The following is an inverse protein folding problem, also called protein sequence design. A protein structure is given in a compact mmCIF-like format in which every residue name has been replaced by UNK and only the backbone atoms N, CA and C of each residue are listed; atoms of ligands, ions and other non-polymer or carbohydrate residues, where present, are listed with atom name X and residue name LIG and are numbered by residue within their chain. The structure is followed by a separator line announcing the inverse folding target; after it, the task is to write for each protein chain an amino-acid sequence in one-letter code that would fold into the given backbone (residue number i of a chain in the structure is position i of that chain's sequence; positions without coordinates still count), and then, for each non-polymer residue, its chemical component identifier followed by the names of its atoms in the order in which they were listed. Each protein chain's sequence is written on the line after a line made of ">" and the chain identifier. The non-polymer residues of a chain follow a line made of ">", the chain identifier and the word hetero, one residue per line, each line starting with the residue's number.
data_IF_320179267657
#
_entry.id   IF_320179267657
#
_cell.length_a   1.000
_cell.length_b   1.000
_cell.length_c   1.000
_cell.angle_alpha   90.00
_cell.angle_beta   90.00
_cell.angle_gamma   90.00
#
_symmetry.space_group_name_H-M   'P 1'
#
loop_
_entity.id
_entity.type
_entity.pdbx_description
1 polymer ?
#
# COMPACT_ATOMS: atom_id res chain seq x y z
N UNK A 1 -22.75 41.47 58.76
CA UNK A 1 -22.19 40.51 58.21
C UNK A 1 -22.13 40.62 57.09
N UNK A 2 -21.02 39.42 56.21
CA UNK A 2 -20.62 39.43 54.93
C UNK A 2 -19.01 39.86 55.34
N UNK A 3 -18.12 39.18 55.22
CA UNK A 3 -16.78 38.93 55.13
C UNK A 3 -16.43 39.06 53.69
N UNK A 4 -15.32 39.85 53.17
CA UNK A 4 -14.45 39.43 51.92
C UNK A 4 -13.28 38.04 52.18
N UNK A 5 -13.90 37.15 51.85
CA UNK A 5 -12.33 36.33 51.36
C UNK A 5 -11.91 36.64 49.81
N UNK A 6 -10.27 37.04 50.46
CA UNK A 6 -9.33 36.77 49.39
C UNK A 6 -8.65 35.42 48.93
N UNK A 7 -9.35 35.19 47.87
CA UNK A 7 -8.45 34.24 47.51
C UNK A 7 -7.40 34.40 45.93
N UNK A 8 -5.83 33.84 47.12
CA UNK A 8 -4.58 34.21 46.18
C UNK A 8 -4.22 32.63 46.03
N UNK A 9 -3.31 32.32 45.11
CA UNK A 9 -1.88 31.27 44.77
C UNK A 9 -3.28 29.92 44.29
N UNK A 10 -2.22 29.39 43.30
CA UNK A 10 -1.22 29.30 42.44
C UNK A 10 -1.47 28.65 40.69
N UNK A 11 -0.27 29.55 40.37
CA UNK A 11 -0.65 28.25 38.79
C UNK A 11 -0.07 27.18 38.70
N UNK A 12 -1.02 26.43 38.25
CA UNK A 12 -0.18 25.24 37.82
C UNK A 12 -0.83 24.13 36.94
N UNK A 13 -0.65 25.27 35.68
CA UNK A 13 -1.11 24.43 34.15
C UNK A 13 0.33 22.86 33.99
N UNK A 14 -0.58 21.80 34.21
CA UNK A 14 0.65 20.67 33.98
C UNK A 14 0.66 20.38 32.49
N UNK A 15 1.45 20.78 32.18
CA UNK A 15 1.99 20.61 30.50
C UNK A 15 2.23 19.25 30.25
N UNK A 16 1.12 18.30 30.10
CA UNK A 16 1.12 17.04 29.72
C UNK A 16 2.18 16.80 28.28
N UNK A 17 3.70 16.42 28.42
CA UNK A 17 4.22 16.29 27.68
C UNK A 17 3.51 15.24 26.83
N UNK A 18 3.10 14.31 25.30
CA UNK A 18 2.95 13.36 25.21
C UNK A 18 4.07 12.78 24.60
N UNK A 19 4.38 11.79 25.59
CA UNK A 19 5.62 11.32 25.21
C UNK A 19 5.58 10.09 23.78
N UNK A 20 6.03 10.92 23.10
CA UNK A 20 6.59 10.20 21.95
C UNK A 20 6.98 8.88 21.84
N UNK A 21 5.99 7.71 21.50
CA UNK A 21 6.34 6.69 22.13
C UNK A 21 7.29 6.07 21.13
N UNK A 22 8.34 6.01 21.65
CA UNK A 22 9.31 5.46 20.95
C UNK A 22 9.62 3.77 20.69
N UNK A 23 8.59 3.38 19.33
CA UNK A 23 9.03 1.76 18.97
C UNK A 23 10.17 1.63 18.50
N UNK A 24 10.74 0.76 19.42
CA UNK A 24 12.11 -0.04 19.71
C UNK A 24 11.65 -0.22 18.09
N UNK A 25 12.88 -0.50 16.88
CA UNK A 25 12.71 -1.32 15.89
C UNK A 25 12.82 -2.43 16.31
N UNK A 26 12.36 -3.95 16.02
CA UNK A 26 12.23 -4.80 16.14
C UNK A 26 13.31 -5.69 15.01
N UNK A 27 14.58 -5.42 15.76
CA UNK A 27 15.53 -5.52 14.86
C UNK A 27 15.64 -7.54 14.28
N UNK A 28 15.22 -8.41 14.88
CA UNK A 28 14.90 -9.97 14.99
C UNK A 28 14.21 -10.67 13.81
N UNK A 29 14.54 -11.39 13.26
CA UNK A 29 14.67 -11.79 11.79
C UNK A 29 13.38 -13.33 11.85
N UNK A 30 12.38 -12.99 11.46
CA UNK A 30 11.18 -13.87 11.31
C UNK A 30 11.02 -14.37 9.80
N UNK A 31 10.71 -15.99 10.03
CA UNK A 31 10.59 -16.75 8.86
C UNK A 31 8.99 -16.12 7.98
N UNK A 32 9.23 -15.99 6.91
CA UNK A 32 7.77 -15.23 6.57
C UNK A 32 7.77 -16.49 5.01
N UNK A 33 6.10 -16.95 4.85
CA UNK A 33 5.46 -17.52 4.00
C UNK A 33 4.72 -16.54 3.17
N UNK A 34 5.25 -16.64 1.92
CA UNK A 34 4.10 -16.05 0.84
C UNK A 34 2.93 -16.74 0.80
N UNK A 35 1.39 -16.35 0.93
CA UNK A 35 0.37 -16.97 0.79
C UNK A 35 -0.48 -15.92 0.42
N UNK A 36 -1.06 -16.33 -1.00
CA UNK A 36 -1.65 -15.68 -2.24
C UNK A 36 -2.72 -16.03 -1.88
N UNK A 37 -3.65 -15.79 -1.84
CA UNK A 37 -5.37 -15.98 -1.78
C UNK A 37 -6.08 -16.81 -3.03
N UNK A 38 -7.08 -17.84 -3.48
CA UNK A 38 -7.75 -17.70 -4.27
C UNK A 38 -8.36 -16.71 -4.98
N UNK A 39 -9.02 -16.24 -3.50
CA UNK A 39 -9.94 -14.89 -4.40
C UNK A 39 -8.71 -13.57 -4.92
N UNK A 40 -7.67 -13.59 -4.54
CA UNK A 40 -6.86 -12.67 -5.03
C UNK A 40 -6.32 -13.21 -6.73
N UNK A 41 -6.36 -14.41 -6.92
CA UNK A 41 -5.98 -15.19 -8.25
C UNK A 41 -7.20 -15.06 -8.81
N UNK A 42 -8.05 -15.03 -8.65
CA UNK A 42 -9.66 -14.77 -9.44
C UNK A 42 -9.25 -13.26 -9.60
N UNK A 43 -9.50 -12.77 -9.09
CA UNK A 43 -9.55 -10.70 -9.39
C UNK A 43 -8.61 -10.84 -10.69
N UNK A 44 -7.00 -11.49 -9.69
CA UNK A 44 -6.45 -11.35 -11.15
C UNK A 44 -6.33 -11.99 -12.52
N UNK A 45 -7.14 -12.76 -12.30
CA UNK A 45 -7.43 -13.26 -13.85
C UNK A 45 -8.80 -12.19 -14.39
N UNK A 46 -9.68 -12.37 -14.00
CA UNK A 46 -10.36 -11.26 -14.36
C UNK A 46 -10.02 -9.49 -14.42
N UNK A 47 -9.19 -9.67 -14.01
CA UNK A 47 -8.60 -8.09 -14.49
C UNK A 47 -7.68 -8.16 -15.66
N UNK A 48 -7.03 -9.64 -16.00
CA UNK A 48 -6.39 -9.80 -17.15
C UNK A 48 -7.45 -9.70 -18.19
N UNK A 49 -8.48 -10.29 -17.92
CA UNK A 49 -9.61 -10.67 -19.07
C UNK A 49 -10.10 -9.31 -19.41
N UNK A 50 -10.31 -8.21 -18.76
CA UNK A 50 -10.67 -7.35 -18.73
C UNK A 50 -9.88 -6.30 -19.05
N UNK A 51 -9.30 -6.15 -19.86
CA UNK A 51 -7.35 -5.34 -20.06
C UNK A 51 -8.36 -4.71 -21.65
N UNK A 52 -7.99 -3.14 -21.40
CA UNK A 52 -8.02 -2.53 -22.74
C UNK A 52 -7.17 -1.61 -23.01
N UNK A 53 -6.82 -2.30 -24.13
CA UNK A 53 -5.88 -2.25 -24.89
C UNK A 53 -5.15 -0.77 -25.23
N UNK A 54 -4.27 -0.30 -25.25
CA UNK A 54 -4.09 0.74 -26.48
C UNK A 54 -3.98 0.67 -27.75
N UNK A 55 -4.28 1.83 -28.45
CA UNK A 55 -3.29 1.95 -29.96
C UNK A 55 -2.12 1.44 -30.08
N UNK A 56 -1.80 0.96 -31.02
CA UNK A 56 -0.03 0.53 -31.30
C UNK A 56 0.56 1.54 -31.51
N UNK A 57 1.74 1.11 -30.91
CA UNK A 57 2.78 2.63 -31.34
C UNK A 57 2.86 2.83 -32.34
N UNK A 58 3.44 4.30 -32.65
CA UNK A 58 3.88 5.08 -33.65
C UNK A 58 4.87 4.63 -34.54
N UNK A 59 6.36 3.98 -33.40
CA UNK A 59 7.54 4.13 -33.80
C UNK A 59 7.38 2.35 -34.39
N UNK A 60 8.55 1.88 -34.61
CA UNK A 60 8.83 0.06 -34.71
C UNK A 60 9.77 -0.05 -33.75
N UNK A 61 10.46 0.69 -33.27
CA UNK A 61 11.06 0.75 -31.84
C UNK A 61 11.05 0.67 -30.46
N UNK A 62 11.41 0.55 -30.01
CA UNK A 62 11.25 0.44 -28.53
C UNK A 62 11.52 2.37 -27.31
N UNK A 63 11.80 3.12 -28.38
CA UNK A 63 12.25 4.27 -28.25
C UNK A 63 10.56 4.95 -27.10
N UNK A 64 9.86 4.24 -27.12
CA UNK A 64 8.27 4.95 -26.57
C UNK A 64 7.67 3.43 -25.93
N UNK A 65 8.54 3.07 -25.51
CA UNK A 65 8.75 1.54 -23.85
C UNK A 65 8.35 0.25 -24.47
N UNK A 66 7.42 -0.86 -23.83
CA UNK A 66 7.33 -1.65 -24.32
C UNK A 66 6.22 -1.68 -25.32
N UNK A 67 6.63 -2.89 -26.30
CA UNK A 67 5.63 -2.79 -28.06
C UNK A 67 4.17 -3.49 -26.93
N UNK A 68 3.16 -3.06 -27.75
CA UNK A 68 2.07 -3.97 -27.59
C UNK A 68 1.66 -5.28 -27.91
N UNK A 69 2.36 -5.64 -29.20
CA UNK A 69 2.61 -7.08 -29.69
C UNK A 69 3.83 -7.92 -28.59
N UNK A 70 4.33 -7.04 -27.74
CA UNK A 70 5.42 -7.90 -26.83
C UNK A 70 4.21 -8.24 -25.13
N UNK A 71 3.09 -7.00 -25.23
CA UNK A 71 2.61 -7.10 -23.85
C UNK A 71 1.71 -8.13 -23.60
N UNK A 72 0.96 -8.52 -24.84
CA UNK A 72 -0.13 -8.69 -25.33
C UNK A 72 -0.36 -11.02 -24.88
N UNK A 73 0.81 -11.27 -25.43
CA UNK A 73 1.03 -12.94 -25.34
C UNK A 73 1.68 -12.58 -24.08
N UNK A 74 1.99 -11.99 -22.81
CA UNK A 74 2.74 -12.21 -21.76
C UNK A 74 1.47 -11.75 -21.16
N UNK A 75 0.73 -10.94 -21.25
CA UNK A 75 -0.69 -10.78 -20.41
C UNK A 75 -1.34 -12.04 -20.49
N UNK A 76 -1.43 -12.77 -21.88
CA UNK A 76 -2.73 -14.38 -22.13
C UNK A 76 -1.98 -14.68 -21.77
N UNK A 77 -0.45 -14.92 -21.29
CA UNK A 77 0.34 -16.46 -20.72
C UNK A 77 0.29 -16.28 -18.79
N UNK A 78 -0.30 -14.89 -18.36
CA UNK A 78 -0.27 -14.95 -17.24
C UNK A 78 -1.93 -15.26 -16.62
N UNK A 79 -2.83 -15.12 -17.76
CA UNK A 79 -4.24 -15.31 -17.56
C UNK A 79 -4.69 -16.68 -17.76
N UNK A 80 -4.15 -17.44 -18.86
CA UNK A 80 -4.74 -18.47 -19.06
C UNK A 80 -3.54 -19.91 -18.89
N UNK A 81 -2.23 -19.60 -18.95
CA UNK A 81 -1.15 -20.29 -19.03
C UNK A 81 0.09 -20.57 -17.88
N UNK A 82 -0.05 -19.44 -16.93
CA UNK A 82 0.71 -19.44 -15.56
C UNK A 82 0.05 -20.10 -14.62
N UNK A 83 0.11 -21.41 -13.68
CA UNK A 83 -0.21 -21.93 -12.60
C UNK A 83 0.69 -21.01 -11.59
N UNK A 84 -0.40 -20.41 -10.65
CA UNK A 84 0.09 -19.52 -10.00
C UNK A 84 0.01 -20.35 -8.22
N UNK A 85 -0.10 -21.70 -8.28
CA UNK A 85 0.01 -22.19 -7.07
C UNK A 85 1.80 -23.02 -6.79
#
# INVERSE_FOLDING_TARGET
>A
MTTPQAVTTDATVTSSVAKARSTSADSSIRPFRVHVSDAALMDLKRRINATRWPDKETVADQSQGAQLARLQPLVQYWGNGYDWR
#
